data_IF_342866292287
#
_entry.id   IF_342866292287
#
_cell.length_a   1.000
_cell.length_b   1.000
_cell.length_c   1.000
_cell.angle_alpha   90.00
_cell.angle_beta   90.00
_cell.angle_gamma   90.00
#
_symmetry.space_group_name_H-M   'P 1'
#
loop_
_entity.id
_entity.type
_entity.pdbx_description
1 polymer ?
#
# COMPACT_ATOMS: atom_id res chain seq x y z
N UNK A 1 20.19 14.01 -16.66
CA UNK A 1 20.06 14.35 -15.51
C UNK A 1 19.89 13.05 -15.06
N UNK A 2 21.06 12.62 -13.99
CA UNK A 2 21.40 11.49 -13.57
C UNK A 2 20.28 10.96 -12.66
N UNK A 3 19.51 10.25 -13.30
CA UNK A 3 18.81 9.00 -12.30
C UNK A 3 19.32 8.75 -11.19
N UNK A 4 19.38 8.62 -10.08
CA UNK A 4 20.07 8.78 -8.92
C UNK A 4 19.54 7.11 -8.34
N UNK A 5 19.36 5.97 -9.29
CA UNK A 5 18.66 4.65 -8.87
C UNK A 5 19.50 5.20 -7.82
N UNK A 6 18.94 3.78 -6.17
CA UNK A 6 19.21 4.11 -5.11
C UNK A 6 20.43 2.74 -5.57
N UNK A 7 21.57 3.02 -5.11
CA UNK A 7 22.55 1.99 -5.43
C UNK A 7 22.35 0.76 -4.60
N UNK A 8 22.10 -0.29 -5.42
CA UNK A 8 21.84 -1.75 -4.46
C UNK A 8 23.20 -2.28 -3.83
N UNK A 9 23.10 -2.70 -2.66
CA UNK A 9 24.47 -3.32 -2.14
C UNK A 9 24.19 -4.76 -2.89
N UNK A 10 26.02 -5.72 -2.95
CA UNK A 10 25.80 -6.65 -3.32
C UNK A 10 24.61 -8.06 -2.34
N UNK A 11 24.00 -8.57 -2.40
CA UNK A 11 23.34 -9.78 -1.86
C UNK A 11 24.06 -10.53 -0.78
N UNK A 12 23.49 -10.66 0.29
CA UNK A 12 24.14 -11.65 0.96
C UNK A 12 23.79 -13.11 1.02
N UNK A 13 23.97 -13.82 -0.10
CA UNK A 13 23.37 -15.41 0.14
C UNK A 13 23.45 -15.74 1.46
N UNK A 14 24.98 -15.78 2.22
CA UNK A 14 24.92 -16.62 3.52
C UNK A 14 24.70 -15.72 4.60
N UNK A 15 23.68 -14.78 4.48
CA UNK A 15 23.53 -13.78 5.44
C UNK A 15 21.94 -13.92 5.72
N UNK A 16 21.57 -14.21 7.25
CA UNK A 16 20.13 -14.42 8.07
C UNK A 16 19.86 -15.63 7.99
N UNK A 17 18.75 -15.70 8.33
CA UNK A 17 18.35 -17.45 8.97
C UNK A 17 17.42 -17.93 7.39
N UNK A 18 17.87 -18.78 6.62
CA UNK A 18 17.18 -19.00 4.97
C UNK A 18 16.96 -17.96 4.16
N UNK A 19 16.36 -18.13 3.24
CA UNK A 19 16.35 -17.38 1.87
C UNK A 19 15.00 -16.83 2.23
N UNK A 20 14.88 -15.45 2.97
CA UNK A 20 13.77 -14.73 3.27
C UNK A 20 13.35 -14.23 1.97
N UNK A 21 12.58 -13.74 1.28
CA UNK A 21 11.95 -13.10 0.34
C UNK A 21 10.75 -12.87 0.66
N UNK A 22 10.19 -11.53 0.11
CA UNK A 22 9.02 -10.64 0.16
C UNK A 22 7.94 -11.45 0.13
N UNK A 23 6.60 -11.72 0.27
CA UNK A 23 5.31 -12.36 -0.21
C UNK A 23 4.59 -11.45 -0.14
N UNK A 24 3.97 -11.37 0.75
CA UNK A 24 2.62 -10.40 0.95
C UNK A 24 2.66 -9.40 2.14
N UNK A 25 1.86 -8.66 2.51
CA UNK A 25 1.84 -7.49 3.22
C UNK A 25 -0.03 -7.75 3.64
N UNK A 26 -0.06 -7.99 5.40
CA UNK A 26 -1.87 -8.55 5.41
C UNK A 26 -2.32 -7.13 6.18
N UNK A 27 -3.48 -6.86 5.75
CA UNK A 27 -4.16 -5.79 6.06
C UNK A 27 -5.69 -6.38 7.09
N UNK A 28 -5.51 -5.62 8.38
CA UNK A 28 -6.86 -6.53 9.14
C UNK A 28 -7.64 -5.49 9.00
N UNK A 29 -9.10 -5.98 8.85
CA UNK A 29 -10.37 -5.17 8.29
C UNK A 29 -11.54 -5.44 8.89
N UNK A 30 -12.14 -4.36 9.40
CA UNK A 30 -13.91 -4.85 10.41
C UNK A 30 -14.97 -5.16 9.03
N UNK A 31 -14.31 -4.61 8.07
CA UNK A 31 -15.53 -4.80 6.64
C UNK A 31 -14.40 -5.36 5.47
N UNK A 32 -15.24 -6.73 5.55
CA UNK A 32 -14.61 -7.58 4.55
C UNK A 32 -14.54 -7.11 3.23
N UNK A 33 -16.39 -6.88 2.93
CA UNK A 33 -16.85 -6.46 1.73
C UNK A 33 -16.64 -5.22 1.05
N UNK A 34 -16.57 -4.13 2.02
CA UNK A 34 -16.38 -2.46 2.04
C UNK A 34 -14.64 -2.40 1.75
N UNK A 35 -13.63 -3.43 2.22
CA UNK A 35 -12.52 -3.14 1.70
C UNK A 35 -12.25 -3.55 0.26
N UNK A 36 -12.90 -4.90 0.23
CA UNK A 36 -12.35 -5.71 -1.30
C UNK A 36 -13.00 -4.62 -2.35
N UNK A 37 -14.17 -3.87 -1.69
CA UNK A 37 -14.84 -3.15 -2.96
C UNK A 37 -13.80 -2.32 -2.90
N UNK A 38 -13.63 -1.30 -2.19
CA UNK A 38 -12.48 -0.24 -2.03
C UNK A 38 -11.14 -0.42 -2.68
N UNK A 39 -10.91 -1.24 -2.54
CA UNK A 39 -9.18 -1.37 -3.68
C UNK A 39 -9.58 -1.63 -4.67
N UNK A 40 -10.59 -3.01 -4.98
CA UNK A 40 -10.80 -2.94 -6.74
C UNK A 40 -11.53 -1.83 -7.52
N UNK A 41 -12.31 -0.81 -6.69
CA UNK A 41 -12.93 0.09 -7.51
C UNK A 41 -12.16 1.33 -7.25
N UNK A 42 -11.21 1.70 -6.50
CA UNK A 42 -10.86 2.93 -6.48
C UNK A 42 -9.78 3.02 -6.90
N UNK A 43 -8.80 1.53 -6.90
CA UNK A 43 -7.44 1.43 -6.74
C UNK A 43 -7.23 0.53 -8.18
N UNK A 44 -8.10 0.08 -8.60
CA UNK A 44 -8.41 -1.48 -9.82
C UNK A 44 -7.69 -2.26 -9.14
N UNK A 45 -7.40 -2.93 -8.15
CA UNK A 45 -7.03 -4.44 -7.64
C UNK A 45 -7.41 -5.31 -7.94
N UNK A 46 -6.86 -6.48 -8.58
CA UNK A 46 -7.79 -7.75 -8.95
C UNK A 46 -7.79 -8.25 -7.49
N UNK A 47 -8.98 -9.32 -7.23
CA UNK A 47 -8.72 -10.75 -6.68
C UNK A 47 -8.61 -11.58 -7.19
N UNK A 48 -7.18 -11.92 -6.28
CA UNK A 48 -6.51 -13.23 -6.84
C UNK A 48 -6.99 -14.50 -6.49
N UNK A 49 -7.44 -14.69 -4.79
CA UNK A 49 -8.26 -15.91 -4.25
C UNK A 49 -9.06 -15.35 -3.19
N UNK A 50 -9.88 -15.68 -2.73
CA UNK A 50 -10.44 -15.66 -1.28
C UNK A 50 -10.95 -17.38 -0.76
N UNK A 51 -10.74 -17.09 0.55
CA UNK A 51 -10.85 -18.23 1.62
C UNK A 51 -11.25 -17.84 3.19
N UNK A 52 -11.30 -18.92 3.65
CA UNK A 52 -11.87 -19.17 4.96
C UNK A 52 -11.02 -19.52 5.79
N UNK A 53 -10.76 -18.91 6.91
CA UNK A 53 -9.87 -20.13 7.94
C UNK A 53 -11.16 -19.90 9.85
N UNK A 54 -11.71 -21.35 9.81
CA UNK A 54 -12.73 -21.18 10.53
C UNK A 54 -13.49 -19.52 10.12
N UNK A 55 -14.26 -18.88 10.88
CA UNK A 55 -15.17 -17.73 10.92
C UNK A 55 -14.32 -16.78 10.07
N UNK A 56 -13.41 -16.93 9.97
CA UNK A 56 -12.26 -15.38 9.34
C UNK A 56 -12.39 -15.54 7.71
N UNK A 57 -12.44 -14.47 7.52
CA UNK A 57 -12.74 -14.32 5.66
C UNK A 57 -11.32 -14.03 5.02
N UNK A 58 -10.58 -14.42 4.32
CA UNK A 58 -9.46 -13.94 3.44
C UNK A 58 -9.73 -13.94 2.11
N UNK A 59 -8.96 -12.69 1.79
CA UNK A 59 -8.61 -12.53 0.33
C UNK A 59 -7.05 -11.72 -0.03
N UNK A 60 -5.97 -12.73 -1.31
CA UNK A 60 -5.76 -11.95 -1.78
C UNK A 60 -5.64 -10.79 -2.78
N UNK A 61 -5.28 -10.00 -2.62
CA UNK A 61 -5.10 -9.11 -3.77
C UNK A 61 -4.32 -8.38 -4.61
N UNK A 62 -3.93 -7.96 -5.44
CA UNK A 62 -2.70 -7.58 -6.56
C UNK A 62 -3.38 -6.19 -7.03
N UNK A 63 -2.56 -5.07 -7.22
CA UNK A 63 -2.25 -4.30 -8.73
C UNK A 63 -3.03 -4.37 -10.05
N UNK A 64 -3.94 -3.54 -10.86
CA UNK A 64 -4.44 -4.24 -11.96
C UNK A 64 -2.75 -4.78 -12.93
N UNK A 65 -1.53 -4.20 -12.74
CA UNK A 65 -0.72 -4.74 -13.44
C UNK A 65 0.48 -5.10 -12.69
N UNK A 66 0.37 -5.73 -11.58
CA UNK A 66 1.30 -6.27 -11.04
C UNK A 66 1.11 -7.72 -10.20
N UNK A 67 2.10 -8.45 -10.19
CA UNK A 67 1.91 -9.64 -9.82
C UNK A 67 2.79 -10.31 -8.96
N UNK A 68 3.56 -9.14 -8.43
CA UNK A 68 4.82 -9.44 -6.99
C UNK A 68 4.35 -8.95 -6.12
N UNK A 69 3.50 -7.94 -5.81
CA UNK A 69 3.44 -7.12 -4.87
C UNK A 69 1.57 -7.91 -4.70
N UNK A 70 1.52 -8.51 -3.59
CA UNK A 70 0.49 -8.76 -2.78
C UNK A 70 -0.26 -8.50 -1.45
N UNK A 71 -1.67 -8.14 -1.27
CA UNK A 71 -2.39 -7.53 -0.16
C UNK A 71 -3.13 -8.82 0.66
N UNK A 72 -2.93 -8.73 1.46
CA UNK A 72 -3.59 -9.86 2.03
C UNK A 72 -5.10 -9.44 2.89
N UNK A 73 -6.12 -9.49 2.63
CA UNK A 73 -7.07 -9.21 3.76
C UNK A 73 -7.90 -9.67 4.60
N UNK A 74 -7.47 -9.82 6.07
CA UNK A 74 -8.17 -10.59 6.73
C UNK A 74 -9.31 -9.77 7.79
N UNK A 75 -10.46 -10.47 7.99
CA UNK A 75 -11.38 -9.65 8.19
C UNK A 75 -11.41 -10.33 9.52
N UNK A 76 -11.51 -8.93 10.65
CA UNK A 76 -11.65 -8.91 11.84
C UNK A 76 -12.69 -8.25 12.48
N UNK A 77 -14.16 -8.41 12.69
CA UNK A 77 -14.49 -7.57 13.22
C UNK A 77 -14.55 -6.88 14.85
N UNK A 78 -13.48 -7.18 15.44
CA UNK A 78 -12.87 -6.47 16.44
C UNK A 78 -12.14 -5.24 15.99
N UNK A 79 -11.82 -5.30 14.64
CA UNK A 79 -10.59 -4.13 14.26
C UNK A 79 -10.87 -2.51 14.28
N UNK A 80 -10.27 -1.83 15.27
CA UNK A 80 -10.53 -0.42 15.04
C UNK A 80 -10.25 0.29 13.70
N UNK A 81 -10.84 1.57 13.28
CA UNK A 81 -9.77 2.47 12.63
C UNK A 81 -7.94 2.48 12.82
N UNK A 82 -7.60 2.86 11.22
CA UNK A 82 -6.18 3.19 11.88
C UNK A 82 -6.20 4.40 12.24
N UNK A 83 -4.82 4.70 13.26
CA UNK A 83 -5.09 6.06 14.22
C UNK A 83 -4.90 7.01 12.97
N UNK A 84 -6.08 8.40 13.89
CA UNK A 84 -6.35 9.58 13.12
C UNK A 84 -4.98 10.43 13.36
N UNK A 85 -4.73 11.51 12.41
CA UNK A 85 -3.70 12.44 12.23
C UNK A 85 -3.87 12.74 13.49
N UNK A 86 -2.38 13.35 13.86
CA UNK A 86 -2.07 14.53 15.67
C UNK A 86 -2.77 12.78 16.60
N UNK A 87 -2.80 11.79 16.41
CA UNK A 87 -2.67 10.95 17.32
C UNK A 87 -1.12 10.48 17.30
N UNK A 88 -1.02 10.26 18.88
CA UNK A 88 0.28 9.67 18.80
C UNK A 88 1.05 8.86 18.19
N UNK A 89 2.12 8.93 18.12
CA UNK A 89 3.30 7.57 16.85
C UNK A 89 3.64 6.98 18.08
N UNK A 90 2.88 5.62 17.12
CA UNK A 90 3.29 4.32 17.50
C UNK A 90 4.65 3.77 16.32
N UNK A 91 5.43 2.83 17.21
CA UNK A 91 5.97 2.02 16.55
C UNK A 91 5.56 1.08 15.68
N UNK A 92 5.67 0.64 14.47
CA UNK A 92 4.72 -0.53 13.34
C UNK A 92 5.15 0.44 12.33
N UNK A 93 4.37 -0.35 11.15
CA UNK A 93 4.48 -0.28 9.56
C UNK A 93 3.80 1.22 9.75
N UNK A 94 4.29 2.25 8.87
CA UNK A 94 3.62 3.90 8.56
C UNK A 94 2.65 3.41 7.45
N UNK A 95 2.90 3.27 6.26
CA UNK A 95 2.27 3.25 4.98
C UNK A 95 2.47 2.11 3.80
N UNK A 96 1.75 1.84 3.13
CA UNK A 96 2.49 0.56 1.69
C UNK A 96 2.68 2.18 0.83
N UNK A 97 3.58 1.88 0.02
CA UNK A 97 3.93 2.31 -0.90
C UNK A 97 3.94 2.03 -2.48
N UNK A 98 3.13 2.67 -3.27
CA UNK A 98 3.14 2.21 -4.59
C UNK A 98 3.39 3.27 -5.64
N UNK A 99 4.60 2.82 -6.40
CA UNK A 99 4.87 3.59 -8.11
C UNK A 99 4.42 3.62 -8.82
N UNK A 100 4.35 5.37 -9.52
CA UNK A 100 3.42 5.65 -10.34
C UNK A 100 3.99 6.60 -11.61
N UNK A 101 3.41 6.44 -13.00
CA UNK A 101 4.28 7.01 -13.62
C UNK A 101 3.81 8.72 -13.88
N UNK A 102 3.05 9.35 -13.33
CA UNK A 102 2.21 9.94 -13.01
C UNK A 102 1.99 10.57 -12.04
N UNK A 103 2.58 11.40 -10.78
CA UNK A 103 1.64 11.13 -9.52
C UNK A 103 0.62 12.80 -9.69
N UNK A 104 0.50 13.63 -10.81
CA UNK A 104 -0.09 14.32 -10.39
C UNK A 104 -1.64 14.11 -10.93
N UNK A 105 -1.64 13.26 -11.83
CA UNK A 105 -2.40 11.86 -12.82
C UNK A 105 -3.04 11.34 -12.32
N UNK A 106 -2.50 10.66 -11.12
CA UNK A 106 -2.79 9.70 -10.48
C UNK A 106 -3.51 9.84 -9.04
N UNK A 107 -3.17 11.02 -8.90
CA UNK A 107 -3.94 11.94 -7.77
C UNK A 107 -5.15 12.67 -8.06
N UNK A 108 -5.07 13.29 -9.37
CA UNK A 108 -6.66 13.59 -10.23
C UNK A 108 -7.70 12.71 -10.35
N UNK A 109 -7.35 11.16 -10.38
CA UNK A 109 -7.96 10.43 -10.56
C UNK A 109 -8.52 9.74 -9.41
N UNK A 110 -7.80 9.54 -8.28
CA UNK A 110 -8.07 9.38 -7.13
C UNK A 110 -8.91 10.30 -6.60
N UNK A 111 -8.94 11.53 -6.96
CA UNK A 111 -9.80 12.42 -6.22
C UNK A 111 -10.98 12.46 -7.05
N UNK A 112 -11.22 12.24 -8.48
CA UNK A 112 -12.42 12.17 -8.98
C UNK A 112 -13.29 10.89 -8.47
N UNK A 113 -12.39 9.80 -7.81
CA UNK A 113 -12.94 8.35 -7.30
C UNK A 113 -13.57 8.86 -5.71
N UNK A 114 -12.98 9.76 -5.01
CA UNK A 114 -13.79 10.45 -4.00
C UNK A 114 -12.47 10.01 -2.91
N UNK A 115 -11.61 9.27 -2.92
CA UNK A 115 -10.06 9.10 -2.29
C UNK A 115 -9.78 10.55 -1.59
N UNK A 116 -9.61 10.41 -0.56
CA UNK A 116 -8.92 11.35 0.34
C UNK A 116 -7.23 11.47 0.31
N UNK A 117 -6.92 12.80 -0.45
CA UNK A 117 -5.70 13.49 -0.68
C UNK A 117 -5.27 13.81 0.61
N UNK A 118 -4.55 13.07 1.26
CA UNK A 118 -3.53 13.48 2.77
C UNK A 118 -2.84 14.39 3.05
N UNK A 119 -1.82 14.36 1.83
CA UNK A 119 -0.50 15.12 1.42
C UNK A 119 -0.32 15.14 0.49
N UNK A 120 -0.36 16.63 -0.07
CA UNK A 120 -0.17 17.53 -1.35
C UNK A 120 1.22 16.90 -2.04
N UNK A 121 1.30 16.67 -3.35
CA UNK A 121 3.22 16.47 -3.65
C UNK A 121 3.94 17.25 -3.25
N UNK A 122 5.22 16.27 -2.91
CA UNK A 122 5.99 16.85 -2.54
C UNK A 122 7.52 16.19 -2.85
N UNK A 123 8.89 16.84 -3.14
CA UNK A 123 9.67 15.85 -3.37
C UNK A 123 11.22 15.55 -2.75
N UNK A 124 11.14 14.32 -2.68
CA UNK A 124 12.15 13.82 -1.76
C UNK A 124 13.59 13.37 -2.51
N UNK A 125 14.49 14.86 -2.59
CA UNK A 125 15.71 14.91 -3.59
C UNK A 125 16.46 14.00 -3.40
N UNK A 126 16.62 13.35 -2.54
CA UNK A 126 17.71 12.39 -1.77
C UNK A 126 17.55 11.13 -1.74
N UNK A 127 16.50 10.56 -2.89
CA UNK A 127 16.26 9.43 -3.40
C UNK A 127 15.63 9.93 -5.02
N UNK A 128 15.57 10.82 -5.25
CA UNK A 128 15.11 11.23 -6.77
C UNK A 128 13.71 10.87 -6.82
N UNK A 129 12.93 11.35 -5.98
CA UNK A 129 11.18 10.62 -6.15
C UNK A 129 10.72 11.95 -5.93
N UNK A 130 9.07 12.04 -5.93
CA UNK A 130 8.25 12.72 -5.94
C UNK A 130 7.28 11.92 -4.92
N UNK A 131 6.34 12.36 -4.34
CA UNK A 131 5.59 11.49 -3.17
C UNK A 131 4.37 12.16 -2.88
N UNK A 132 3.05 11.43 -2.85
CA UNK A 132 2.07 12.33 -2.43
C UNK A 132 1.74 11.14 -1.33
N UNK A 133 0.37 11.52 -0.60
CA UNK A 133 -0.28 10.74 0.49
C UNK A 133 -1.62 10.45 0.33
N UNK A 134 -2.18 9.62 0.28
CA UNK A 134 -3.94 9.45 0.14
C UNK A 134 -4.63 8.24 1.35
N UNK A 135 -5.76 7.88 1.58
CA UNK A 135 -5.32 7.66 2.57
C UNK A 135 -6.69 5.95 2.27
N UNK A 136 -6.84 4.60 2.53
CA UNK A 136 -7.94 4.22 2.40
C UNK A 136 -9.22 4.49 3.12
N UNK A 137 -9.93 3.35 3.11
CA UNK A 137 -11.58 3.65 3.62
C UNK A 137 -11.09 3.03 5.47
N UNK A 138 -10.32 2.92 5.68
CA UNK A 138 -9.72 2.65 6.84
C UNK A 138 -8.73 3.62 7.55
N UNK A 139 -8.23 4.90 6.83
CA UNK A 139 -7.81 5.65 7.24
C UNK A 139 -5.52 4.94 7.45
N UNK A 140 -6.00 3.96 6.85
CA UNK A 140 -4.23 3.20 6.52
C UNK A 140 -3.58 4.32 5.41
N UNK A 141 -2.95 4.81 5.16
CA UNK A 141 -1.50 5.71 4.56
C UNK A 141 -0.99 4.64 3.55
N UNK A 142 -1.56 5.28 2.18
CA UNK A 142 -0.91 5.21 1.18
C UNK A 142 -0.01 5.78 0.56
N UNK A 143 1.37 5.51 0.26
CA UNK A 143 2.13 6.47 -0.51
C UNK A 143 2.29 6.18 -1.91
N UNK A 144 2.11 7.51 -2.93
CA UNK A 144 2.19 7.10 -4.22
C UNK A 144 3.45 8.00 -4.77
N UNK A 145 4.28 7.33 -5.37
CA UNK A 145 5.80 7.56 -5.32
C UNK A 145 6.26 7.75 -7.17
N UNK A 146 6.43 8.74 -7.77
CA UNK A 146 7.15 9.00 -8.79
C UNK A 146 8.66 9.05 -9.14
N UNK A 147 9.01 8.55 -9.73
CA UNK A 147 10.43 8.69 -10.09
C UNK A 147 10.75 9.94 -10.92
N UNK A 148 11.87 10.88 -10.57
CA UNK A 148 11.99 11.99 -11.15
C UNK A 148 13.32 12.49 -11.85
#
# INVERSE_FOLDING_TARGET
MDNTAIPLPPRNPAGGPGQLRAAHVGLRTPDYAATLHWYTSKLGFRILKEWTVGELQLAFLAPANDDQFWLEVLHDPAAGPAPAPGQPLVAGFHHLCFEVDNLDETLAELRARDVPVIREPFRVPAIGTRCGFVADLHGNVLELAENI
#
